data_IF_703563385531
#
_entry.id   IF_703563385531
#
_cell.length_a   1.000
_cell.length_b   1.000
_cell.length_c   1.000
_cell.angle_alpha   90.00
_cell.angle_beta   90.00
_cell.angle_gamma   90.00
#
_symmetry.space_group_name_H-M   'P 1'
#
loop_
_entity.id
_entity.type
_entity.pdbx_description
1 polymer ?
#
# COMPACT_ATOMS: atom_id res chain seq x y z
N UNK A 1 24.32 9.57 -14.23
CA UNK A 1 23.13 8.61 -15.13
C UNK A 1 21.91 8.35 -15.10
N UNK A 2 20.74 8.55 -15.26
CA UNK A 2 19.45 8.26 -14.64
C UNK A 2 19.19 6.78 -15.44
N UNK A 3 19.22 5.63 -14.41
CA UNK A 3 19.30 4.51 -14.25
C UNK A 3 17.85 3.94 -14.62
N UNK A 4 17.43 3.78 -15.80
CA UNK A 4 16.96 2.79 -16.73
C UNK A 4 17.75 1.55 -16.48
N UNK A 5 16.65 0.49 -16.27
CA UNK A 5 16.56 -0.91 -17.09
C UNK A 5 17.00 -0.35 -18.54
N UNK A 6 18.56 -1.06 -18.67
CA UNK A 6 18.67 -1.26 -19.80
C UNK A 6 18.69 -2.18 -20.59
N UNK A 7 17.73 -3.22 -20.40
CA UNK A 7 17.44 -4.05 -21.59
C UNK A 7 15.90 -3.48 -21.62
N UNK A 8 15.13 -3.17 -20.85
CA UNK A 8 13.48 -2.99 -20.92
C UNK A 8 13.24 -1.78 -20.81
N UNK A 9 12.21 -1.17 -20.99
CA UNK A 9 11.77 -0.19 -20.59
C UNK A 9 10.58 -0.40 -19.68
N UNK A 10 9.80 0.37 -18.57
CA UNK A 10 8.61 0.30 -17.89
C UNK A 10 7.57 -0.18 -18.61
N UNK A 11 7.37 1.06 -19.65
CA UNK A 11 6.79 1.25 -20.30
C UNK A 11 6.31 -0.40 -21.30
N UNK A 12 6.93 -0.51 -21.46
CA UNK A 12 6.89 -2.38 -22.23
C UNK A 12 6.41 -3.27 -21.77
N UNK A 13 7.29 -3.40 -20.38
CA UNK A 13 6.64 -4.45 -19.16
C UNK A 13 5.63 -3.80 -18.76
N UNK A 14 4.89 -2.71 -18.71
CA UNK A 14 3.56 -2.40 -18.34
C UNK A 14 2.42 -2.69 -19.41
N UNK A 15 2.59 -2.36 -20.48
CA UNK A 15 2.22 -3.18 -22.08
C UNK A 15 1.96 -4.73 -21.66
N UNK A 16 3.15 -5.40 -21.43
CA UNK A 16 3.06 -6.86 -22.24
C UNK A 16 2.59 -7.57 -20.58
N UNK A 17 2.51 -7.18 -19.29
CA UNK A 17 1.50 -7.51 -17.89
C UNK A 17 0.58 -6.67 -17.65
N UNK A 18 -0.03 -5.89 -18.62
CA UNK A 18 -1.25 -5.23 -18.00
C UNK A 18 -2.60 -6.06 -18.07
N UNK A 19 -2.53 -6.96 -19.70
CA UNK A 19 -3.87 -7.55 -19.61
C UNK A 19 -4.38 -8.85 -18.71
N UNK A 20 -2.49 -9.56 -18.21
CA UNK A 20 -2.51 -10.87 -17.14
C UNK A 20 -1.52 -10.62 -16.45
N UNK A 21 -1.46 -10.64 -15.67
CA UNK A 21 -0.60 -11.15 -13.98
C UNK A 21 -1.36 -11.76 -13.29
N UNK A 22 -0.06 -11.93 -12.82
CA UNK A 22 -0.44 -13.00 -11.06
C UNK A 22 -1.04 -11.96 -9.68
N UNK A 23 -0.75 -11.33 -9.94
CA UNK A 23 -1.18 -9.98 -9.02
C UNK A 23 -2.39 -9.06 -9.36
N UNK A 24 -3.10 -9.47 -10.37
CA UNK A 24 -4.34 -9.02 -10.84
C UNK A 24 -5.46 -9.62 -10.33
N UNK A 25 -6.38 -8.63 -9.62
CA UNK A 25 -7.72 -9.42 -9.44
C UNK A 25 -8.69 -8.09 -10.31
N UNK A 26 -9.44 -9.20 -10.92
CA UNK A 26 -10.60 -8.62 -11.78
C UNK A 26 -11.62 -9.42 -10.88
N UNK A 27 -12.41 -7.85 -10.34
CA UNK A 27 -13.88 -8.39 -9.59
C UNK A 27 -15.21 -7.34 -10.58
N UNK A 28 -16.09 -8.99 -10.78
CA UNK A 28 -17.21 -8.45 -11.15
C UNK A 28 -17.92 -7.19 -10.68
N UNK A 29 -17.74 -7.38 -9.35
CA UNK A 29 -18.22 -6.82 -7.97
C UNK A 29 -17.86 -5.56 -7.82
N UNK A 30 -18.25 -4.34 -7.68
CA UNK A 30 -18.49 -3.08 -7.41
C UNK A 30 -18.13 -2.28 -8.45
N UNK A 31 -18.53 -2.93 -9.54
CA UNK A 31 -18.35 -1.75 -11.15
C UNK A 31 -17.39 -2.21 -11.79
N UNK A 32 -16.58 -3.44 -11.81
CA UNK A 32 -15.43 -4.05 -12.83
C UNK A 32 -14.06 -3.58 -12.74
N UNK A 33 -14.02 -2.96 -10.95
CA UNK A 33 -12.76 -3.03 -10.55
C UNK A 33 -11.20 -3.54 -10.85
N UNK A 34 -10.31 -3.23 -10.96
CA UNK A 34 -9.24 -3.76 -11.28
C UNK A 34 -8.24 -3.13 -9.93
N UNK A 35 -7.81 -4.51 -9.45
CA UNK A 35 -7.14 -4.54 -7.68
C UNK A 35 -5.99 -5.42 -8.33
N UNK A 36 -4.56 -4.46 -7.59
CA UNK A 36 -3.55 -5.65 -7.44
C UNK A 36 -2.77 -6.06 -6.04
N UNK A 37 -2.61 -7.22 -6.38
CA UNK A 37 -1.95 -7.51 -4.37
C UNK A 37 -0.53 -7.58 -4.42
N UNK A 38 0.05 -6.46 -5.64
CA UNK A 38 1.78 -6.54 -5.33
C UNK A 38 1.98 -5.82 -3.95
N UNK A 39 2.85 -6.29 -3.31
CA UNK A 39 3.38 -5.33 -2.05
C UNK A 39 4.11 -4.05 -2.19
N UNK A 40 3.90 -3.78 -3.34
CA UNK A 40 4.97 -2.87 -3.70
C UNK A 40 3.85 -1.67 -4.16
N UNK A 41 2.60 -1.68 -4.15
CA UNK A 41 1.52 -0.99 -4.31
C UNK A 41 0.90 -0.75 -3.16
N UNK A 42 1.05 0.47 -3.10
CA UNK A 42 0.58 1.60 -1.65
C UNK A 42 -1.06 1.64 -1.59
N UNK A 43 -1.95 1.54 -2.99
CA UNK A 43 -3.00 1.91 -3.00
C UNK A 43 -3.96 0.55 -3.69
N UNK A 44 -3.26 -0.68 -3.76
CA UNK A 44 -3.42 -2.07 -4.28
C UNK A 44 -4.73 -1.83 -5.24
N UNK A 45 -4.26 -0.69 -6.57
CA UNK A 45 -5.25 -0.37 -7.53
C UNK A 45 -4.36 -0.91 -8.82
N UNK A 46 -4.82 -1.85 -9.71
CA UNK A 46 -3.87 -2.07 -11.28
C UNK A 46 -4.52 -0.80 -12.20
N UNK A 47 -3.72 0.06 -12.28
CA UNK A 47 -4.02 1.31 -12.94
C UNK A 47 -2.13 1.61 -13.37
N UNK A 48 -2.25 2.31 -14.57
CA UNK A 48 -1.30 3.23 -14.87
C UNK A 48 -1.07 4.92 -14.41
N UNK A 49 -1.84 5.00 -13.39
CA UNK A 49 -2.04 6.32 -13.12
C UNK A 49 -0.86 7.23 -13.25
N UNK A 50 -0.61 7.82 -14.69
CA UNK A 50 -0.52 8.79 -15.20
C UNK A 50 -1.17 10.37 -14.69
N UNK A 51 -0.03 11.08 -13.13
CA UNK A 51 -0.75 11.92 -13.15
C UNK A 51 -0.22 12.91 -13.79
N UNK A 52 -0.99 13.63 -14.92
CA UNK A 52 -0.79 14.89 -15.65
C UNK A 52 -1.34 15.63 -14.80
N UNK A 53 -0.60 16.10 -14.11
CA UNK A 53 0.11 17.61 -13.82
C UNK A 53 0.08 18.73 -14.37
N UNK A 54 -0.89 19.43 -14.78
CA UNK A 54 -0.83 20.37 -16.18
C UNK A 54 -0.73 21.36 -14.97
N UNK A 55 0.75 21.46 -14.55
CA UNK A 55 1.53 22.60 -13.91
C UNK A 55 2.46 23.23 -14.77
N UNK A 56 3.44 22.28 -15.40
CA UNK A 56 4.55 22.85 -16.33
C UNK A 56 4.48 21.87 -17.60
N UNK A 57 4.40 22.42 -18.09
CA UNK A 57 4.23 22.14 -20.08
C UNK A 57 5.87 21.83 -20.80
N UNK A 58 6.66 22.08 -19.82
CA UNK A 58 7.85 20.98 -20.64
C UNK A 58 8.42 19.76 -20.02
N UNK A 59 7.49 19.22 -19.13
CA UNK A 59 8.10 17.94 -18.30
C UNK A 59 6.85 16.69 -19.69
N UNK A 60 7.50 16.69 -20.93
CA UNK A 60 6.90 15.71 -21.40
C UNK A 60 6.89 14.30 -21.30
N UNK A 61 6.32 13.80 -20.94
CA UNK A 61 5.79 12.43 -21.10
C UNK A 61 6.51 11.36 -20.50
N UNK A 62 6.41 11.11 -18.85
CA UNK A 62 6.51 9.90 -18.38
C UNK A 62 5.17 9.19 -17.73
N UNK A 63 5.16 8.13 -19.07
CA UNK A 63 3.98 7.73 -18.76
C UNK A 63 3.90 6.30 -17.61
N UNK A 64 4.83 6.81 -16.12
CA UNK A 64 5.37 5.96 -14.91
C UNK A 64 3.71 5.39 -14.27
N UNK A 65 3.91 4.10 -14.34
CA UNK A 65 2.75 3.22 -13.76
C UNK A 65 2.60 3.51 -12.09
N UNK A 66 2.06 4.01 -12.17
CA UNK A 66 2.75 5.13 -10.33
C UNK A 66 2.68 4.02 -9.65
N UNK A 67 1.53 3.13 -9.64
CA UNK A 67 1.46 2.14 -8.43
C UNK A 67 1.84 0.65 -8.67
N UNK A 68 2.45 0.33 -10.18
CA UNK A 68 2.71 -1.04 -10.57
C UNK A 68 4.43 -0.78 -10.34
N UNK A 69 4.62 -1.63 -8.65
CA UNK A 69 5.64 -1.70 -7.77
C UNK A 69 6.83 -2.71 -8.44
N UNK A 70 6.35 -3.53 -9.02
CA UNK A 70 6.65 -4.99 -9.86
C UNK A 70 7.54 -4.11 -11.33
N UNK A 71 6.97 -3.51 -11.85
CA UNK A 71 7.16 -2.67 -13.02
C UNK A 71 8.36 -1.51 -12.85
N UNK A 72 8.23 -0.83 -11.87
CA UNK A 72 8.79 0.80 -11.70
C UNK A 72 10.39 0.11 -11.09
N UNK A 73 11.10 0.86 -11.33
CA UNK A 73 12.67 0.84 -11.09
C UNK A 73 12.91 1.33 -9.51
N UNK A 74 11.60 2.42 -9.01
CA UNK A 74 11.42 2.95 -8.14
C UNK A 74 10.27 2.27 -7.18
N UNK A 75 10.05 1.98 -6.16
CA UNK A 75 8.70 1.87 -5.62
C UNK A 75 8.64 1.91 -3.75
N UNK A 76 7.82 1.99 -3.10
CA UNK A 76 7.56 1.98 -2.05
C UNK A 76 6.13 1.26 -1.19
N UNK A 77 6.90 0.53 -0.97
CA UNK A 77 5.93 -0.98 -0.48
C UNK A 77 5.72 -0.65 1.25
N UNK A 78 4.35 -0.38 1.58
CA UNK A 78 4.58 -0.55 3.07
C UNK A 78 2.85 -2.08 3.55
N UNK A 79 3.98 -2.87 4.29
CA UNK A 79 3.13 -3.88 4.46
C UNK A 79 3.54 -4.33 6.04
N UNK A 80 2.20 -5.08 6.81
CA UNK A 80 2.78 -5.08 7.97
C UNK A 80 3.71 -6.22 8.85
N UNK A 81 4.24 -5.87 9.73
CA UNK A 81 5.62 -6.23 10.52
C UNK A 81 5.21 -8.04 10.67
N UNK A 82 6.36 -8.59 11.05
CA UNK A 82 6.62 -10.08 11.27
C UNK A 82 4.83 -10.26 12.41
N UNK A 83 4.42 -11.45 11.99
CA UNK A 83 3.03 -12.02 13.12
C UNK A 83 3.17 -11.41 14.49
N UNK A 84 4.34 -11.43 14.65
CA UNK A 84 4.85 -12.01 16.20
C UNK A 84 4.84 -10.69 17.34
N UNK A 85 6.07 -9.11 16.19
CA UNK A 85 5.72 -7.75 16.64
C UNK A 85 5.24 -6.97 16.25
N UNK A 86 4.27 -7.04 15.55
CA UNK A 86 3.08 -6.16 14.62
C UNK A 86 4.08 -5.14 14.39
N UNK A 87 3.15 -3.64 13.89
CA UNK A 87 3.91 -2.74 13.19
C UNK A 87 3.69 -2.18 12.15
N UNK A 88 4.85 -2.08 11.21
CA UNK A 88 4.52 -1.40 10.22
C UNK A 88 5.97 -1.58 8.94
N UNK A 89 6.06 -2.23 8.18
CA UNK A 89 7.54 -2.36 7.47
C UNK A 89 7.42 -1.63 6.05
N UNK A 90 8.47 -0.73 5.94
CA UNK A 90 8.53 -0.06 4.62
C UNK A 90 9.63 -0.54 3.81
N UNK A 91 8.99 -0.70 2.46
CA UNK A 91 10.00 -1.76 1.53
C UNK A 91 10.38 -0.56 0.24
N UNK A 92 11.16 -0.50 0.17
CA UNK A 92 12.26 0.50 -1.04
C UNK A 92 13.16 -0.17 -2.19
N UNK A 93 12.72 -0.31 -3.64
CA UNK A 93 13.55 -0.56 -4.20
C UNK A 93 14.99 -0.01 -4.69
N UNK A 94 16.43 -0.66 -4.68
CA UNK A 94 17.36 -0.05 -5.15
C UNK A 94 17.47 -0.35 -6.38
N UNK A 95 17.42 1.41 -6.90
CA UNK A 95 17.85 1.60 -8.46
C UNK A 95 18.84 0.55 -9.05
N UNK A 96 20.17 0.55 -8.09
CA UNK A 96 21.14 -0.42 -8.71
C UNK A 96 21.42 -1.44 -8.80
N UNK A 97 20.30 -2.05 -7.92
CA UNK A 97 20.31 -3.72 -7.91
C UNK A 97 18.85 -4.30 -8.80
N UNK A 98 18.70 -3.53 -10.39
CA UNK A 98 17.33 -3.88 -10.61
C UNK A 98 16.97 -5.50 -11.43
N UNK A 99 18.82 -5.64 -11.83
CA UNK A 99 18.64 -7.20 -12.22
C UNK A 99 19.19 -8.15 -11.08
N UNK A 100 19.18 -7.61 -9.98
CA UNK A 100 19.66 -8.59 -8.75
C UNK A 100 18.73 -8.77 -7.67
N UNK A 101 17.78 -9.60 -7.93
CA UNK A 101 16.31 -9.48 -7.32
C UNK A 101 16.37 -10.02 -5.58
N UNK A 102 16.97 -11.06 -5.54
CA UNK A 102 17.38 -11.06 -4.13
C UNK A 102 17.89 -9.76 -3.13
N UNK A 103 18.83 -9.14 -3.54
CA UNK A 103 19.16 -7.77 -2.93
C UNK A 103 19.13 -6.55 -3.98
N UNK A 104 17.52 -6.45 -4.46
CA UNK A 104 17.04 -4.99 -5.16
C UNK A 104 16.37 -4.52 -3.84
N UNK A 105 15.43 -5.11 -3.23
CA UNK A 105 14.63 -4.53 -1.76
C UNK A 105 15.98 -3.94 -0.68
N UNK A 106 15.43 -2.55 0.25
CA UNK A 106 15.60 -2.45 1.41
C UNK A 106 14.18 -2.16 1.96
N UNK A 107 14.16 -2.91 3.38
CA UNK A 107 13.52 -2.84 4.13
C UNK A 107 13.70 -2.15 5.39
N UNK A 108 12.74 -1.27 6.02
CA UNK A 108 12.76 -0.96 7.54
C UNK A 108 11.64 -1.41 8.26
N UNK A 109 11.75 -2.08 9.17
CA UNK A 109 10.49 -2.34 9.98
C UNK A 109 10.04 -1.68 11.46
N UNK A 110 9.66 -0.72 11.23
CA UNK A 110 8.67 0.15 12.62
C UNK A 110 8.00 -0.95 13.40
N UNK A 111 8.37 -1.02 14.30
CA UNK A 111 7.59 -2.44 15.47
C UNK A 111 6.68 -1.46 15.99
N UNK A 112 5.88 -2.56 16.80
CA UNK A 112 4.66 -1.85 17.54
C UNK A 112 4.24 -1.00 18.80
N UNK A 113 5.48 -0.71 19.32
CA UNK A 113 5.85 0.18 20.38
C UNK A 113 6.62 1.48 19.98
N UNK A 114 6.68 1.66 18.58
CA UNK A 114 7.48 2.76 17.74
C UNK A 114 6.10 3.94 18.14
N UNK A 115 5.94 4.35 18.78
CA UNK A 115 4.99 5.90 18.52
C UNK A 115 4.85 6.12 16.93
N UNK A 116 3.61 5.96 16.89
CA UNK A 116 2.70 6.21 15.90
C UNK A 116 3.42 7.46 14.95
N UNK A 117 3.54 8.43 15.63
CA UNK A 117 4.07 10.24 15.21
C UNK A 117 5.73 9.84 14.42
N UNK A 118 6.63 8.81 15.45
CA UNK A 118 8.01 8.77 14.64
C UNK A 118 8.33 7.44 13.96
N UNK A 119 6.44 6.91 13.69
CA UNK A 119 6.77 5.78 12.20
C UNK A 119 6.84 6.83 10.90
N UNK A 120 5.44 7.24 11.06
CA UNK A 120 4.84 8.37 9.85
C UNK A 120 6.16 9.57 9.64
N UNK A 121 6.90 10.46 10.72
CA UNK A 121 7.75 11.19 10.26
C UNK A 121 9.55 10.17 9.81
N UNK A 122 9.43 8.49 10.27
CA UNK A 122 10.56 7.45 9.78
C UNK A 122 10.05 7.33 8.17
N UNK A 123 8.90 7.08 7.97
CA UNK A 123 8.58 6.99 6.82
C UNK A 123 8.82 8.41 5.91
N UNK A 124 8.32 8.84 5.94
CA UNK A 124 8.44 10.51 5.17
C UNK A 124 10.15 10.78 5.35
N UNK A 125 10.71 10.78 6.29
CA UNK A 125 12.13 10.88 5.68
C UNK A 125 13.11 10.08 5.04
N UNK A 126 12.94 8.84 5.00
CA UNK A 126 13.00 7.65 3.83
C UNK A 126 12.70 8.16 2.76
N UNK A 127 11.96 8.54 2.43
CA UNK A 127 11.19 9.18 0.93
C UNK A 127 11.74 10.57 0.82
N UNK A 128 12.04 11.62 1.48
CA UNK A 128 12.33 12.92 1.46
C UNK A 128 14.36 13.00 1.28
N UNK A 129 15.12 12.35 1.87
CA UNK A 129 16.50 12.45 2.42
C UNK A 129 17.11 11.72 1.26
N UNK A 130 16.37 10.77 0.60
CA UNK A 130 16.75 10.52 -0.58
C UNK A 130 16.13 10.57 -1.99
N UNK A 131 15.48 11.74 -1.94
CA UNK A 131 14.53 12.72 -2.92
C UNK A 131 14.06 11.22 -4.21
N UNK A 132 13.03 10.56 -3.46
CA UNK A 132 13.12 9.12 -3.56
C UNK A 132 12.21 9.41 -5.38
N UNK A 133 10.86 9.15 -4.09
CA UNK A 133 9.09 9.58 -4.92
C UNK A 133 8.56 10.70 -4.02
N UNK A 134 8.47 11.71 -4.10
CA UNK A 134 7.26 12.52 -3.00
C UNK A 134 5.88 12.53 -3.94
N UNK A 135 5.74 11.77 -4.27
CA UNK A 135 3.77 11.69 -5.05
C UNK A 135 3.54 10.80 -4.19
N UNK A 136 4.25 9.90 -3.98
CA UNK A 136 4.03 8.28 -3.02
C UNK A 136 3.60 8.39 -1.67
N UNK A 137 4.19 9.95 -0.98
CA UNK A 137 4.68 10.23 0.44
C UNK A 137 3.17 10.19 1.00
N UNK A 138 2.21 10.72 0.78
CA UNK A 138 0.85 10.84 1.64
C UNK A 138 0.11 9.65 1.26
N UNK A 139 0.06 8.69 0.60
CA UNK A 139 -0.13 7.24 0.17
C UNK A 139 0.43 6.64 1.07
N UNK A 140 1.23 6.52 1.14
CA UNK A 140 2.61 5.60 2.02
C UNK A 140 2.54 6.05 3.65
N UNK A 141 1.90 6.95 3.89
CA UNK A 141 1.51 7.67 5.74
C UNK A 141 0.08 7.05 6.11
N UNK A 142 -0.67 7.50 4.71
CA UNK A 142 -1.93 6.70 4.49
C UNK A 142 -2.20 4.90 5.11
N UNK A 143 -1.23 4.18 4.09
CA UNK A 143 -1.47 3.02 3.78
C UNK A 143 -0.79 2.44 5.53
N UNK A 144 0.22 2.77 6.12
CA UNK A 144 0.75 3.12 7.43
C UNK A 144 -0.16 3.05 8.65
N UNK A 145 -0.85 4.19 8.39
CA UNK A 145 -2.19 3.97 9.41
C UNK A 145 -3.25 3.23 9.23
N UNK A 146 -3.70 2.91 8.13
CA UNK A 146 -4.55 1.67 7.74
C UNK A 146 -4.16 0.43 8.64
N UNK A 147 -2.51 -0.52 8.52
CA UNK A 147 -2.53 -0.92 8.93
C UNK A 147 -1.94 -0.69 10.89
N UNK A 148 -1.71 -0.11 10.75
CA UNK A 148 -1.18 0.06 12.51
C UNK A 148 -3.08 0.02 13.02
N UNK A 149 -4.19 0.76 12.39
CA UNK A 149 -5.36 1.02 12.96
C UNK A 149 -5.85 -0.48 13.30
N UNK A 150 -5.95 -1.50 11.65
CA UNK A 150 -5.89 -2.92 11.95
C UNK A 150 -5.28 -3.36 12.99
N UNK A 151 -4.34 -3.25 13.22
CA UNK A 151 -3.22 -4.02 14.30
C UNK A 151 -3.97 -4.12 15.62
N UNK A 152 -4.72 -2.61 15.75
CA UNK A 152 -5.06 -2.04 17.68
C UNK A 152 -6.28 -3.10 17.42
N UNK A 153 -6.48 -3.51 19.03
CA UNK A 153 -7.27 -4.42 19.48
C UNK A 153 -8.98 -3.25 18.87
N UNK A 154 -10.00 -4.08 18.62
CA UNK A 154 -10.92 -3.39 18.63
C UNK A 154 -12.11 -3.40 19.76
N UNK A 155 -12.34 -2.00 20.37
CA UNK A 155 -13.20 -2.27 21.57
C UNK A 155 -14.22 -3.17 21.37
N UNK A 156 -14.74 -3.99 22.26
CA UNK A 156 -15.69 -4.94 22.33
C UNK A 156 -17.04 -4.12 21.48
N UNK A 157 -18.06 -4.13 20.93
CA UNK A 157 -19.19 -3.86 20.34
C UNK A 157 -20.02 -3.76 21.75
N UNK A 158 -20.58 -2.60 21.76
CA UNK A 158 -21.39 -2.58 23.13
C UNK A 158 -22.52 -3.82 22.86
N UNK A 159 -23.14 -4.43 24.06
CA UNK A 159 -23.83 -5.11 24.08
C UNK A 159 -25.33 -4.70 23.50
N UNK A 160 -25.86 -5.69 22.67
CA UNK A 160 -27.05 -5.09 21.54
C UNK A 160 -28.24 -5.16 22.52
N UNK A 161 -28.41 -4.04 22.87
CA UNK A 161 -29.68 -3.91 23.61
C UNK A 161 -30.85 -4.39 22.66
N UNK A 162 -31.49 -5.40 23.31
CA UNK A 162 -32.61 -6.32 22.60
C UNK A 162 -33.71 -5.11 22.97
N UNK A 163 -34.46 -5.11 21.59
CA UNK A 163 -35.95 -4.43 21.64
C UNK A 163 -36.73 -5.24 21.28
N UNK A 164 -38.42 -4.64 21.64
CA UNK A 164 -39.72 -5.53 21.10
C UNK A 164 -39.82 -6.69 22.19
N UNK A 165 -40.34 -7.96 21.45
CA UNK A 165 -40.69 -9.39 22.29
C UNK A 165 -39.64 -9.90 22.37
N UNK A 166 -38.37 -9.68 22.08
CA UNK A 166 -37.03 -10.34 22.23
C UNK A 166 -36.45 -9.99 23.78
N UNK A 167 -36.55 -8.71 24.14
CA UNK A 167 -36.42 -8.34 25.40
C UNK A 167 -37.46 -8.93 26.47
N UNK A 168 -38.82 -8.93 26.26
CA UNK A 168 -39.94 -9.59 27.22
C UNK A 168 -39.88 -11.20 27.05
N UNK A 169 -39.88 -11.94 26.37
CA UNK A 169 -38.99 -13.16 26.35
C UNK A 169 -37.95 -13.65 27.82
N UNK A 170 -37.19 -12.37 27.64
CA UNK A 170 -35.71 -12.61 29.02
C UNK A 170 -36.04 -12.57 29.99
N UNK A 171 -36.77 -10.87 30.47
CA UNK A 171 -37.52 -10.14 31.25
C UNK A 171 -38.55 -11.95 32.07
N UNK A 172 -39.43 -12.34 31.48
CA UNK A 172 -39.87 -13.01 31.75
C UNK A 172 -39.44 -14.52 31.71
N UNK A 173 -38.22 -14.56 31.04
CA UNK A 173 -37.19 -15.68 31.85
C UNK A 173 -36.45 -15.53 32.35
N UNK A 174 -36.48 -14.46 33.37
CA UNK A 174 -35.27 -14.32 34.33
C UNK A 174 -36.93 -14.30 35.57
N UNK A 175 -38.01 -14.28 35.71
CA UNK A 175 -38.70 -14.07 36.76
C UNK A 175 -39.43 -15.48 36.68
N UNK A 176 -38.64 -16.75 36.20
CA UNK A 176 -39.04 -17.87 36.41
C UNK A 176 -37.62 -18.44 36.99
#
# INVERSE_FOLDING_TARGET
>A
MSHYSSQVSADLIWEVVRPQNSFLVKRASSGGVQLSRDPLNLKNIHSRKVEISIVNKSDFLANVSKYAGFVNDKAVGIVPGDAGAGGVTLITKKPKNAQRPASASYSTTFGSSKSTRKTYKGIVNTTVRSMYRSDLRAEAVARASAIRCSQMPKKDLPEKKLRGSKAGKIIAKKEE
#
